data_IF_200633869394
#
_entry.id   IF_200633869394
#
_cell.length_a   1.000
_cell.length_b   1.000
_cell.length_c   1.000
_cell.angle_alpha   90.00
_cell.angle_beta   90.00
_cell.angle_gamma   90.00
#
_symmetry.space_group_name_H-M   'P 1'
#
loop_
_entity.id
_entity.type
_entity.pdbx_description
1 polymer ?
#
# COMPACT_ATOMS: atom_id res chain seq x y z
N UNK A 1 -49.84 -72.20 0.53
CA UNK A 1 -50.20 -72.03 -0.89
C UNK A 1 -50.85 -71.06 -1.21
N UNK A 2 -50.04 -70.13 -1.97
CA UNK A 2 -50.34 -69.17 -2.85
C UNK A 2 -50.87 -67.69 -2.74
N UNK A 3 -50.72 -66.41 -3.25
CA UNK A 3 -49.58 -65.72 -3.86
C UNK A 3 -50.13 -64.14 -3.80
N UNK A 4 -49.09 -63.36 -4.28
CA UNK A 4 -48.64 -61.82 -4.54
C UNK A 4 -50.22 -61.24 -3.90
N UNK A 5 -49.48 -60.06 -3.84
CA UNK A 5 -49.75 -58.61 -4.45
C UNK A 5 -48.84 -57.67 -3.94
N UNK A 6 -47.62 -57.18 -4.93
CA UNK A 6 -47.45 -55.79 -5.29
C UNK A 6 -48.21 -54.85 -5.37
N UNK A 7 -48.04 -53.90 -4.70
CA UNK A 7 -48.35 -52.50 -5.14
C UNK A 7 -47.42 -51.18 -4.04
N UNK A 8 -46.65 -50.32 -5.06
CA UNK A 8 -45.95 -48.76 -4.51
C UNK A 8 -45.57 -49.00 -3.27
N UNK A 9 -44.05 -48.51 -3.59
CA UNK A 9 -43.34 -47.40 -3.34
C UNK A 9 -42.03 -47.19 -3.96
N UNK A 10 -42.36 -46.81 -5.60
CA UNK A 10 -40.67 -46.34 -6.20
C UNK A 10 -40.68 -45.00 -5.73
N UNK A 11 -40.19 -44.70 -4.77
CA UNK A 11 -39.78 -43.11 -4.19
C UNK A 11 -38.34 -43.16 -5.05
N UNK A 12 -38.64 -42.57 -6.17
CA UNK A 12 -37.40 -41.46 -7.22
C UNK A 12 -37.00 -40.92 -6.34
N UNK A 13 -35.77 -41.22 -5.42
CA UNK A 13 -34.38 -40.32 -5.45
C UNK A 13 -34.01 -39.42 -6.06
N UNK A 14 -34.88 -37.77 -6.27
CA UNK A 14 -34.18 -37.02 -6.86
C UNK A 14 -33.18 -36.65 -6.01
N UNK A 15 -31.68 -37.00 -6.23
CA UNK A 15 -30.70 -36.65 -5.85
C UNK A 15 -30.75 -35.08 -6.28
N UNK A 16 -31.41 -34.14 -6.11
CA UNK A 16 -30.82 -32.80 -6.06
C UNK A 16 -29.16 -32.64 -5.49
N UNK A 17 -28.84 -32.95 -6.89
CA UNK A 17 -27.52 -31.94 -7.16
C UNK A 17 -27.35 -30.81 -6.27
N UNK A 18 -27.17 -30.32 -5.07
CA UNK A 18 -26.72 -29.39 -4.69
C UNK A 18 -25.74 -28.46 -5.28
N UNK A 19 -25.70 -27.67 -6.61
CA UNK A 19 -24.55 -27.02 -6.96
C UNK A 19 -24.49 -25.97 -5.73
N UNK A 20 -23.49 -26.47 -5.07
CA UNK A 20 -22.26 -25.87 -4.01
C UNK A 20 -22.03 -24.58 -4.56
N UNK A 21 -22.05 -23.34 -5.30
CA UNK A 21 -21.46 -22.21 -5.54
C UNK A 21 -20.48 -22.04 -4.79
N UNK A 22 -19.69 -22.77 -4.55
CA UNK A 22 -18.55 -22.73 -3.88
C UNK A 22 -17.51 -21.17 -4.33
N UNK A 23 -17.81 -20.09 -3.41
CA UNK A 23 -17.17 -19.08 -3.18
C UNK A 23 -15.89 -19.23 -3.62
N UNK A 24 -15.54 -18.98 -4.90
CA UNK A 24 -13.86 -18.72 -5.36
C UNK A 24 -13.55 -17.72 -4.19
N UNK A 25 -13.54 -18.33 -2.97
CA UNK A 25 -12.19 -17.01 -2.15
C UNK A 25 -11.08 -16.68 -3.13
N UNK A 26 -11.08 -15.07 -3.30
CA UNK A 26 -10.04 -14.57 -3.81
C UNK A 26 -9.38 -14.19 -2.73
N UNK A 27 -8.32 -15.04 -2.24
CA UNK A 27 -7.35 -15.41 -1.34
C UNK A 27 -6.20 -13.69 -1.89
N UNK A 28 -6.32 -12.77 -0.77
CA UNK A 28 -5.48 -11.55 -0.48
C UNK A 28 -4.66 -11.64 0.21
N UNK A 29 -3.51 -11.43 -0.11
CA UNK A 29 -2.53 -11.18 0.57
C UNK A 29 -2.45 -9.68 0.60
N UNK A 30 -2.01 -9.12 1.62
CA UNK A 30 -1.54 -7.31 2.02
C UNK A 30 0.05 -7.39 2.19
N UNK A 31 0.71 -6.60 1.62
CA UNK A 31 2.17 -5.96 2.06
C UNK A 31 2.63 -4.58 2.45
N UNK A 32 2.90 -3.90 3.19
CA UNK A 32 3.38 -2.66 3.58
C UNK A 32 4.95 -2.55 3.63
N UNK A 33 5.30 -1.53 3.30
CA UNK A 33 6.70 -1.39 3.15
C UNK A 33 7.01 0.38 3.08
N UNK A 34 8.12 0.48 2.67
CA UNK A 34 8.82 1.66 2.40
C UNK A 34 10.49 1.84 2.77
N UNK A 35 10.77 3.22 2.27
CA UNK A 35 12.34 3.42 2.21
C UNK A 35 12.78 4.98 2.44
N UNK A 36 13.82 5.02 2.40
CA UNK A 36 14.16 6.34 2.13
C UNK A 36 15.40 6.36 1.20
N UNK A 37 15.41 7.23 0.25
CA UNK A 37 16.28 7.93 -1.11
C UNK A 37 16.54 9.15 -1.07
N UNK A 38 17.89 9.19 -0.28
CA UNK A 38 18.19 10.93 -0.45
C UNK A 38 17.44 11.55 0.63
N UNK A 39 16.64 12.74 0.12
CA UNK A 39 15.85 12.98 1.15
C UNK A 39 14.23 13.07 0.84
N UNK A 40 13.79 11.10 0.01
CA UNK A 40 12.79 11.23 -0.08
C UNK A 40 12.11 10.03 0.71
N UNK A 41 11.10 10.29 1.60
CA UNK A 41 10.65 8.84 2.33
C UNK A 41 9.14 8.45 1.43
N UNK A 42 9.64 6.84 1.59
CA UNK A 42 7.97 6.59 0.39
C UNK A 42 7.39 5.15 1.57
N UNK A 43 6.18 5.04 1.77
CA UNK A 43 5.71 4.21 2.06
C UNK A 43 4.69 3.42 1.21
N UNK A 44 4.43 2.63 1.49
CA UNK A 44 4.12 1.86 0.56
C UNK A 44 3.03 0.69 1.16
N UNK A 45 1.79 0.16 0.33
CA UNK A 45 0.84 -0.65 0.51
C UNK A 45 0.40 -1.69 -0.70
N UNK A 46 0.47 -3.20 -0.93
CA UNK A 46 0.30 -3.75 -1.95
C UNK A 46 -0.63 -4.79 -1.58
N UNK A 47 -1.84 -4.88 -2.43
CA UNK A 47 -2.83 -5.94 -2.18
C UNK A 47 -2.40 -6.74 -3.69
N UNK A 48 -2.04 -8.21 -3.18
CA UNK A 48 -1.74 -9.08 -4.39
C UNK A 48 -2.95 -10.46 -4.55
N UNK A 49 -3.14 -10.98 -5.56
CA UNK A 49 -4.18 -11.67 -5.78
C UNK A 49 -3.10 -13.06 -6.25
N UNK A 50 -3.72 -14.30 -6.01
CA UNK A 50 -2.78 -15.79 -6.69
C UNK A 50 -1.96 -15.42 -8.03
N UNK A 51 -2.67 -14.76 -9.12
CA UNK A 51 -2.03 -14.04 -10.26
C UNK A 51 -1.00 -12.77 -10.56
N UNK A 52 -1.08 -12.33 -9.07
CA UNK A 52 0.10 -11.21 -9.17
C UNK A 52 -0.28 -9.77 -8.49
N UNK A 53 0.19 -9.26 -8.31
CA UNK A 53 -0.64 -7.47 -8.05
C UNK A 53 -1.27 -7.53 -8.22
N UNK A 54 -2.73 -7.07 -7.80
CA UNK A 54 -3.91 -6.12 -8.08
C UNK A 54 -4.00 -4.61 -7.72
N UNK A 55 -3.47 -4.23 -6.78
CA UNK A 55 -3.37 -2.75 -6.28
C UNK A 55 -2.38 -3.01 -5.36
N UNK A 56 -1.61 -1.04 -5.52
CA UNK A 56 -0.95 -1.05 -4.61
C UNK A 56 -0.81 0.65 -4.58
N UNK A 57 -0.41 1.32 -3.29
CA UNK A 57 -0.32 2.76 -3.13
C UNK A 57 1.09 2.99 -2.51
N UNK A 58 1.28 4.23 -3.31
CA UNK A 58 2.11 5.08 -1.94
C UNK A 58 2.36 6.27 -1.93
N UNK A 59 2.82 7.34 -0.56
CA UNK A 59 2.69 8.19 0.19
C UNK A 59 4.45 8.27 -0.25
N UNK A 60 4.49 9.85 -0.90
CA UNK A 60 6.32 9.67 -0.64
C UNK A 60 6.29 11.17 -0.04
N UNK A 61 7.21 11.88 0.61
CA UNK A 61 7.35 13.13 0.52
C UNK A 61 9.02 12.91 0.32
N UNK A 62 9.05 14.65 -0.20
CA UNK A 62 10.54 14.97 -1.19
C UNK A 62 10.40 16.07 -0.35
N UNK A 63 11.30 16.01 0.82
CA UNK A 63 12.11 17.19 2.22
C UNK A 63 10.36 18.33 1.32
N UNK A 64 11.52 19.62 1.01
CA UNK A 64 11.06 20.57 0.58
C UNK A 64 10.81 20.86 -1.15
N UNK A 65 10.44 19.46 -1.66
CA UNK A 65 10.13 19.80 -2.61
C UNK A 65 8.78 19.07 -3.18
N UNK A 66 8.11 18.86 -2.18
CA UNK A 66 6.64 18.44 -1.85
C UNK A 66 6.60 17.07 -1.55
N UNK A 67 5.20 16.78 -1.61
CA UNK A 67 4.84 15.37 -1.60
C UNK A 67 3.58 14.62 -2.75
N UNK A 68 3.25 13.47 -2.66
CA UNK A 68 2.45 12.67 -3.47
C UNK A 68 2.11 11.69 -3.18
N UNK A 69 0.51 10.91 -3.48
CA UNK A 69 0.26 10.10 -3.03
C UNK A 69 -0.38 9.20 -4.71
N UNK A 70 0.06 7.92 -4.43
CA UNK A 70 -0.42 7.10 -5.77
C UNK A 70 -0.91 6.02 -5.72
N UNK A 71 -1.65 5.88 -6.59
CA UNK A 71 -2.52 4.37 -6.39
C UNK A 71 -2.28 3.49 -8.01
N UNK A 72 -2.27 2.44 -8.00
CA UNK A 72 -1.93 1.38 -8.80
C UNK A 72 -2.32 0.40 -9.00
N UNK A 73 -3.26 0.17 -10.09
CA UNK A 73 -3.69 -1.22 -10.36
C UNK A 73 -3.78 -1.60 -11.45
N UNK A 74 -3.54 -3.31 -11.60
CA UNK A 74 -3.12 -4.38 -12.41
C UNK A 74 -4.16 -5.29 -13.31
N UNK A 75 -3.85 -5.97 -14.03
CA UNK A 75 -4.92 -6.62 -15.04
C UNK A 75 -4.02 -7.58 -15.24
N UNK A 76 -4.43 -9.02 -15.08
CA UNK A 76 -3.41 -9.98 -15.77
C UNK A 76 -2.04 -9.65 -15.87
N UNK A 77 -1.12 -9.00 -14.70
CA UNK A 77 0.03 -8.64 -14.54
C UNK A 77 0.77 -7.11 -15.13
N UNK A 78 -0.60 -6.84 -15.63
CA UNK A 78 0.15 -5.40 -16.61
C UNK A 78 -0.86 -4.27 -15.72
N UNK A 79 0.29 -3.17 -15.88
CA UNK A 79 -0.47 -2.04 -14.63
C UNK A 79 -1.42 -1.77 -16.06
N UNK A 80 -2.95 -1.07 -15.53
CA UNK A 80 -3.66 -0.91 -16.08
C UNK A 80 -3.99 0.81 -15.78
N UNK A 81 -3.60 1.17 -14.52
CA UNK A 81 -4.13 2.45 -14.42
C UNK A 81 -3.28 3.23 -13.30
N UNK A 82 -2.65 4.23 -13.47
CA UNK A 82 -2.09 5.39 -12.48
C UNK A 82 -3.10 6.18 -12.14
N UNK A 83 -3.08 6.90 -10.87
CA UNK A 83 -3.38 7.90 -10.55
C UNK A 83 -2.43 8.74 -9.35
N UNK A 84 -1.74 9.68 -9.72
CA UNK A 84 -1.10 10.17 -8.61
C UNK A 84 -1.17 11.68 -8.54
N UNK A 85 -0.86 12.33 -7.09
CA UNK A 85 -1.73 13.36 -6.70
C UNK A 85 -1.22 13.84 -5.60
N UNK A 86 -0.42 15.60 -5.81
CA UNK A 86 0.16 15.83 -4.36
C UNK A 86 0.51 16.97 -4.90
N UNK A 87 1.77 17.90 -4.36
CA UNK A 87 2.17 18.85 -4.28
C UNK A 87 3.88 18.73 -4.37
N UNK A 88 4.16 19.74 -6.08
CA UNK A 88 5.46 19.68 -6.47
C UNK A 88 6.25 21.03 -6.63
N UNK A 89 7.62 21.42 -6.82
CA UNK A 89 8.04 22.57 -6.48
C UNK A 89 8.19 23.11 -7.68
N UNK A 90 7.20 24.06 -7.74
CA UNK A 90 7.79 25.13 -9.31
C UNK A 90 8.43 26.09 -8.87
N UNK A 91 9.65 26.96 -9.80
CA UNK A 91 10.32 27.43 -9.63
C UNK A 91 9.92 28.76 -9.21
N UNK A 92 8.95 29.24 -9.77
CA UNK A 92 8.30 30.61 -9.25
C UNK A 92 7.29 30.88 -8.34
N UNK A 93 6.59 29.76 -8.23
CA UNK A 93 4.98 29.60 -7.55
C UNK A 93 5.40 29.07 -6.17
N UNK A 94 6.79 27.78 -5.89
CA UNK A 94 6.91 26.94 -4.60
C UNK A 94 6.26 26.68 -4.82
N UNK A 95 5.53 25.25 -3.77
CA UNK A 95 4.35 24.13 -4.26
C UNK A 95 3.15 24.38 -4.85
N UNK A 96 3.07 23.92 -6.22
CA UNK A 96 2.08 23.61 -6.44
C UNK A 96 1.18 22.73 -6.67
N UNK A 97 -0.49 22.33 -6.95
CA UNK A 97 -0.98 21.18 -7.27
C UNK A 97 -0.94 20.44 -8.12
N UNK A 98 -0.67 19.62 -8.13
CA UNK A 98 -0.67 18.85 -9.73
C UNK A 98 -1.58 17.02 -9.61
N UNK A 99 -1.82 16.41 -10.65
CA UNK A 99 -2.52 15.58 -10.43
C UNK A 99 -2.19 14.24 -11.65
N UNK A 100 -1.98 13.44 -11.83
CA UNK A 100 -1.36 12.37 -13.17
C UNK A 100 -2.87 11.47 -13.10
N UNK A 101 -3.27 11.20 -14.30
CA UNK A 101 -4.24 9.97 -14.40
C UNK A 101 -3.51 9.18 -16.12
N UNK A 102 -3.41 8.22 -15.60
CA UNK A 102 -2.67 7.05 -16.88
C UNK A 102 -3.40 6.15 -16.83
N UNK A 103 -4.21 5.64 -18.01
CA UNK A 103 -4.48 4.09 -18.38
C UNK A 103 -4.01 3.41 -19.45
N UNK A 104 -3.55 2.42 -19.59
CA UNK A 104 -3.04 1.73 -20.30
C UNK A 104 -3.41 0.30 -20.95
N UNK A 105 -3.12 0.03 -22.05
CA UNK A 105 -3.66 -0.99 -22.57
C UNK A 105 -2.78 -2.24 -22.06
N UNK A 106 -3.23 -3.66 -23.02
CA UNK A 106 -2.23 -5.12 -22.65
C UNK A 106 -0.87 -4.78 -22.70
N UNK A 107 -0.63 -4.04 -23.86
CA UNK A 107 0.89 -3.81 -24.23
C UNK A 107 1.62 -3.00 -23.38
N UNK A 108 1.20 -2.35 -22.77
CA UNK A 108 1.36 -1.31 -21.74
C UNK A 108 1.70 -0.08 -22.44
N UNK A 109 1.33 0.26 -23.18
CA UNK A 109 0.90 1.60 -23.84
C UNK A 109 -0.17 2.60 -22.79
N UNK A 110 0.58 3.74 -22.98
CA UNK A 110 -0.87 4.66 -22.52
C UNK A 110 -1.84 4.95 -23.51
N UNK A 111 -3.08 4.55 -23.21
CA UNK A 111 -4.39 4.89 -23.97
C UNK A 111 -5.49 6.13 -23.35
N UNK A 112 -4.97 6.35 -22.37
CA UNK A 112 -5.32 7.70 -21.40
C UNK A 112 -4.17 7.93 -21.07
N UNK A 113 -3.76 9.37 -20.90
CA UNK A 113 -2.98 10.16 -20.59
C UNK A 113 -3.76 11.70 -20.36
N UNK A 114 -3.70 12.17 -18.69
CA UNK A 114 -4.23 13.62 -18.45
C UNK A 114 -3.23 13.25 -17.53
N UNK A 115 -2.02 14.56 -17.63
CA UNK A 115 -1.27 15.66 -16.22
C UNK A 115 -1.68 17.12 -15.97
N UNK A 116 -2.15 17.20 -15.23
CA UNK A 116 -2.29 19.10 -14.48
C UNK A 116 -1.45 19.20 -13.63
N UNK A 117 -0.88 20.31 -14.32
CA UNK A 117 0.24 21.02 -13.39
C UNK A 117 -0.41 22.51 -12.77
N UNK A 118 -0.98 22.97 -11.58
CA UNK A 118 -1.51 24.09 -11.24
C UNK A 118 -2.79 25.12 -12.28
N UNK A 119 -3.46 23.97 -12.18
CA UNK A 119 -4.59 24.10 -13.61
C UNK A 119 -4.35 23.89 -14.72
N UNK A 120 -3.24 23.54 -15.11
CA UNK A 120 -2.96 23.70 -16.37
C UNK A 120 -2.65 22.10 -16.94
N UNK A 121 -3.08 21.93 -18.22
CA UNK A 121 -2.54 20.27 -19.06
C UNK A 121 -1.40 20.24 -19.61
N UNK A 122 -0.97 19.56 -19.14
CA UNK A 122 0.59 19.81 -19.95
C UNK A 122 0.81 18.02 -20.22
N UNK A 123 1.60 17.88 -21.73
CA UNK A 123 1.41 16.57 -21.64
C UNK A 123 2.71 15.79 -21.33
N UNK A 124 2.30 14.08 -21.13
CA UNK A 124 3.37 13.26 -20.14
C UNK A 124 4.33 12.63 -21.34
N UNK A 125 5.70 13.04 -21.29
CA UNK A 125 6.99 12.37 -21.78
C UNK A 125 6.96 10.76 -21.98
N UNK A 126 7.36 9.96 -22.90
CA UNK A 126 7.85 8.98 -23.10
C UNK A 126 8.04 7.93 -22.09
N UNK A 127 9.51 8.79 -21.32
CA UNK A 127 9.87 8.88 -20.09
C UNK A 127 9.85 8.48 -18.86
N UNK A 128 8.78 9.75 -18.78
CA UNK A 128 7.61 9.74 -17.45
C UNK A 128 7.20 8.66 -17.60
N UNK A 129 6.14 8.33 -18.57
CA UNK A 129 5.54 7.11 -18.74
C UNK A 129 6.17 5.44 -18.21
N UNK A 130 7.39 5.23 -18.77
CA UNK A 130 8.08 4.11 -18.48
C UNK A 130 8.47 4.49 -16.95
N UNK A 131 8.89 5.32 -16.76
CA UNK A 131 9.27 5.87 -14.75
C UNK A 131 8.21 5.35 -14.26
N UNK A 132 6.74 6.07 -14.53
CA UNK A 132 5.75 5.37 -13.52
C UNK A 132 5.81 3.63 -13.62
N UNK A 133 5.92 3.19 -14.77
CA UNK A 133 5.68 1.55 -14.82
C UNK A 133 6.59 1.16 -13.91
N UNK A 134 7.81 1.34 -14.09
CA UNK A 134 9.30 1.11 -13.26
C UNK A 134 8.79 1.36 -11.85
N UNK A 135 8.42 2.25 -11.33
CA UNK A 135 8.21 2.66 -9.51
C UNK A 135 7.05 1.95 -9.26
N UNK A 136 6.09 1.82 -10.47
CA UNK A 136 5.14 0.66 -9.91
C UNK A 136 5.70 -0.64 -9.41
N UNK A 137 6.13 -1.23 -10.50
CA UNK A 137 6.62 -2.64 -10.14
C UNK A 137 8.17 -2.72 -8.71
N UNK A 138 8.79 -1.29 -8.65
CA UNK A 138 9.95 -1.77 -7.93
C UNK A 138 9.11 -1.56 -6.27
N UNK A 139 8.12 -1.06 -6.64
CA UNK A 139 7.07 -0.78 -4.95
C UNK A 139 6.91 -2.27 -4.75
N UNK A 140 6.18 -2.73 -5.89
CA UNK A 140 5.60 -4.20 -5.47
C UNK A 140 6.84 -4.93 -5.31
N UNK A 141 7.84 -5.26 -6.07
CA UNK A 141 8.53 -5.88 -5.68
C UNK A 141 9.63 -5.50 -4.25
N UNK A 142 9.52 -4.36 -3.59
CA UNK A 142 10.11 -3.98 -2.31
C UNK A 142 9.21 -4.77 -1.35
N UNK A 143 8.42 -4.25 -1.05
CA UNK A 143 7.43 -4.77 -0.16
C UNK A 143 7.20 -6.34 0.02
N UNK A 144 7.38 -7.23 -1.44
CA UNK A 144 7.32 -7.94 -1.19
C UNK A 144 8.58 -8.68 -0.36
N UNK A 145 9.27 -7.98 -1.02
CA UNK A 145 10.79 -8.31 -0.43
C UNK A 145 11.08 -7.90 0.94
N UNK A 146 10.49 -7.25 1.66
CA UNK A 146 10.30 -6.78 3.51
C UNK A 146 9.51 -7.74 4.17
N UNK A 147 8.16 -8.01 3.50
CA UNK A 147 7.47 -9.16 4.04
C UNK A 147 8.33 -10.17 4.08
N UNK A 148 8.76 -10.58 3.17
CA UNK A 148 9.95 -12.12 3.36
C UNK A 148 11.21 -11.98 4.73
N UNK A 149 11.36 -11.05 4.65
CA UNK A 149 12.37 -10.28 5.53
C UNK A 149 11.86 -10.53 6.71
N UNK A 150 10.59 -10.06 6.96
CA UNK A 150 9.43 -10.44 8.38
C UNK A 150 9.03 -9.01 8.75
N UNK A 151 9.71 -8.01 7.65
CA UNK A 151 9.62 -6.31 8.09
C UNK A 151 8.39 -5.90 7.34
N UNK A 152 7.50 -5.21 8.48
CA UNK A 152 6.04 -4.19 8.06
C UNK A 152 6.48 -2.92 8.29
N UNK A 153 6.19 -1.75 7.64
CA UNK A 153 5.27 -0.54 8.25
C UNK A 153 5.03 -0.71 8.99
N UNK A 154 5.60 0.50 10.21
CA UNK A 154 4.81 0.78 11.32
C UNK A 154 5.04 2.16 11.38
N UNK A 155 3.87 2.70 12.05
CA UNK A 155 3.53 4.36 12.38
C UNK A 155 2.89 4.17 13.52
N UNK A 156 3.44 5.36 13.95
CA UNK A 156 2.73 5.92 15.30
C UNK A 156 3.69 7.04 16.21
N UNK A 157 2.82 6.97 17.49
CA UNK A 157 3.28 8.32 18.26
C UNK A 157 3.77 7.38 19.38
N UNK A 158 5.58 8.10 19.94
CA UNK A 158 6.44 8.26 20.80
C UNK A 158 6.26 9.14 22.07
N UNK A 159 5.95 8.97 22.88
CA UNK A 159 5.44 10.25 24.25
C UNK A 159 6.93 9.72 25.08
N UNK A 160 8.22 9.33 25.02
CA UNK A 160 9.14 9.22 25.85
C UNK A 160 9.31 7.79 26.37
N UNK A 161 8.16 7.08 26.74
CA UNK A 161 7.81 5.70 27.79
C UNK A 161 7.44 4.79 26.50
N UNK A 162 6.45 4.72 25.87
CA UNK A 162 5.61 3.94 25.10
C UNK A 162 5.13 4.35 23.73
N UNK A 163 5.23 3.74 22.51
CA UNK A 163 5.13 3.47 21.61
C UNK A 163 3.41 3.33 20.98
N UNK A 164 2.51 4.49 20.61
CA UNK A 164 1.31 3.73 20.37
C UNK A 164 1.18 4.09 19.05
N UNK A 165 1.13 2.78 18.39
CA UNK A 165 0.60 2.66 16.75
C UNK A 165 -0.55 3.64 16.37
N UNK A 166 -0.48 3.99 15.00
CA UNK A 166 -1.36 4.32 14.64
C UNK A 166 -2.97 3.63 14.36
N UNK A 167 -2.72 2.21 14.69
CA UNK A 167 -3.73 1.84 14.62
C UNK A 167 -4.39 1.24 16.17
N UNK A 168 -3.71 2.19 17.09
CA UNK A 168 -3.59 1.53 18.69
C UNK A 168 -3.23 0.71 19.67
N UNK A 169 -2.33 0.15 18.83
CA UNK A 169 -1.46 -0.80 19.68
C UNK A 169 -0.58 -0.20 20.11
N UNK A 170 -0.42 -0.54 21.45
CA UNK A 170 0.82 -0.10 22.22
C UNK A 170 1.43 -1.06 22.40
N UNK A 171 3.03 -0.41 22.74
CA UNK A 171 3.90 -1.41 22.88
C UNK A 171 5.58 -0.33 24.03
N UNK A 172 5.82 -1.00 25.20
CA UNK A 172 6.61 -0.27 26.30
C UNK A 172 8.22 -0.94 26.30
N UNK A 173 8.30 -0.96 24.48
CA UNK A 173 9.62 -1.48 24.42
C UNK A 173 9.98 -1.01 22.47
N UNK A 174 11.09 -0.41 22.20
CA UNK A 174 11.46 -0.10 21.09
C UNK A 174 12.62 0.06 21.28
N UNK A 175 13.13 -1.36 20.54
CA UNK A 175 14.89 -1.89 20.22
C UNK A 175 15.04 -1.55 18.69
N UNK A 176 16.14 -0.77 18.72
CA UNK A 176 16.87 -0.39 17.42
C UNK A 176 17.54 -1.43 16.90
N UNK A 177 17.62 -2.04 16.15
CA UNK A 177 18.69 -2.61 15.27
C UNK A 177 20.35 -2.28 14.90
N UNK A 178 19.79 -0.59 14.39
CA UNK A 178 21.34 -0.25 14.29
C UNK A 178 21.20 0.83 15.30
N UNK A 179 22.66 1.22 15.44
CA UNK A 179 23.03 2.12 16.11
C UNK A 179 22.25 3.94 15.42
N UNK A 180 21.57 4.28 16.24
CA UNK A 180 20.54 5.63 15.82
C UNK A 180 21.96 6.31 16.01
N UNK A 181 22.00 7.87 14.70
CA UNK A 181 22.81 8.91 15.22
C UNK A 181 21.80 9.70 16.39
N UNK A 182 23.07 10.37 16.82
CA UNK A 182 22.86 11.32 18.09
C UNK A 182 22.07 11.64 18.21
N UNK A 183 21.14 12.38 16.90
CA UNK A 183 20.13 13.48 17.13
C UNK A 183 19.29 12.79 17.37
N UNK A 184 18.92 11.49 16.88
CA UNK A 184 17.57 11.06 16.77
C UNK A 184 17.15 10.63 18.16
N UNK A 185 18.35 10.06 19.06
CA UNK A 185 18.22 9.21 20.35
C UNK A 185 17.80 10.85 21.35
N UNK A 186 18.27 12.03 20.91
CA UNK A 186 17.91 13.32 21.86
C UNK A 186 16.58 13.72 21.21
N UNK A 187 16.10 14.03 20.20
CA UNK A 187 15.08 13.96 19.46
C UNK A 187 13.54 13.01 20.58
N UNK A 188 13.59 11.46 20.36
CA UNK A 188 13.24 10.80 21.38
C UNK A 188 12.89 10.74 22.48
N UNK A 189 14.14 11.07 23.22
CA UNK A 189 14.35 11.38 24.59
C UNK A 189 13.65 12.86 25.04
N UNK A 190 13.23 13.86 24.16
CA UNK A 190 13.21 15.10 24.88
C UNK A 190 11.57 15.92 24.25
N UNK A 191 11.06 14.95 23.50
CA UNK A 191 9.76 15.37 23.07
C UNK A 191 8.60 14.13 22.35
N UNK A 192 8.15 14.46 22.54
CA UNK A 192 6.49 13.71 21.97
C UNK A 192 6.75 13.40 20.72
N UNK A 193 6.53 12.38 19.75
CA UNK A 193 7.47 12.30 18.41
C UNK A 193 6.43 11.05 17.51
N UNK A 194 5.63 11.74 15.80
CA UNK A 194 5.71 10.99 15.30
C UNK A 194 6.48 10.41 14.76
N UNK A 195 6.45 8.74 14.60
CA UNK A 195 7.34 8.21 14.01
C UNK A 195 6.78 7.04 13.42
N UNK A 196 8.03 7.31 11.99
CA UNK A 196 7.58 5.80 11.24
C UNK A 196 8.21 4.89 10.76
N UNK A 197 8.31 3.72 10.39
CA UNK A 197 10.15 2.55 10.46
C UNK A 197 9.41 1.47 10.11
N UNK A 198 10.43 0.71 8.99
CA UNK A 198 10.23 -0.65 8.90
C UNK A 198 10.71 -1.60 10.15
N UNK A 199 9.89 -2.59 10.74
CA UNK A 199 10.15 -3.39 11.85
C UNK A 199 9.39 -4.74 12.15
N UNK A 200 9.58 -5.19 13.25
CA UNK A 200 8.57 -6.47 13.88
C UNK A 200 7.94 -6.15 15.05
N UNK A 201 6.87 -6.47 14.71
CA UNK A 201 6.26 -6.42 15.74
C UNK A 201 6.39 -8.07 16.65
N UNK A 202 6.58 -8.05 18.14
CA UNK A 202 6.18 -9.49 18.93
C UNK A 202 5.32 -8.93 20.04
N UNK A 203 4.83 -9.23 21.33
CA UNK A 203 4.01 -9.56 21.81
C UNK A 203 3.95 -7.99 22.72
N UNK A 204 5.26 -7.89 22.98
CA UNK A 204 5.38 -6.20 24.11
C UNK A 204 6.90 -5.53 23.26
N UNK A 205 7.20 -5.88 22.05
CA UNK A 205 8.14 -5.09 21.51
C UNK A 205 8.52 -4.44 20.24
N UNK A 206 9.07 -3.72 19.35
CA UNK A 206 8.78 -3.21 18.30
C UNK A 206 10.72 -3.39 18.11
N UNK A 207 10.97 -3.91 17.27
CA UNK A 207 11.96 -4.06 16.57
C UNK A 207 12.19 -3.64 15.34
N UNK A 208 12.69 -1.77 15.41
CA UNK A 208 13.32 -1.17 14.40
C UNK A 208 14.12 -1.90 13.35
N UNK A 209 13.90 -1.81 12.18
CA UNK A 209 15.18 -2.22 11.32
C UNK A 209 15.38 -1.07 10.54
N UNK A 210 14.88 -0.36 10.53
CA UNK A 210 15.36 1.15 9.37
C UNK A 210 13.98 2.20 9.79
N UNK A 211 14.59 3.44 10.49
CA UNK A 211 13.63 4.85 10.44
C UNK A 211 13.47 5.26 9.50
N UNK A 212 12.24 5.73 9.24
CA UNK A 212 11.76 6.37 7.62
C UNK A 212 11.51 7.87 8.03
N UNK A 213 10.46 7.78 9.25
CA UNK A 213 10.39 8.95 9.56
C UNK A 213 10.04 9.59 11.18
N UNK A 214 10.65 10.74 11.33
CA UNK A 214 10.72 11.31 12.42
C UNK A 214 10.05 12.70 12.78
N UNK A 215 9.23 12.78 12.65
CA UNK A 215 8.57 14.22 12.98
C UNK A 215 7.77 14.77 14.28
N UNK A 216 7.11 15.96 14.60
CA UNK A 216 6.25 16.35 15.76
C UNK A 216 5.22 16.04 15.52
N UNK A 217 4.47 15.63 17.18
CA UNK A 217 3.50 15.13 17.52
C UNK A 217 2.43 14.91 17.23
N UNK A 218 1.90 16.33 16.49
CA UNK A 218 0.80 16.79 15.53
C UNK A 218 0.32 16.30 14.52
N UNK A 219 1.38 15.84 13.47
CA UNK A 219 1.58 14.95 12.29
C UNK A 219 0.38 13.54 12.13
N UNK A 220 -0.18 13.81 11.41
CA UNK A 220 -1.45 12.79 10.86
C UNK A 220 -0.77 11.69 10.31
N UNK A 221 -1.09 10.43 10.89
CA UNK A 221 -1.20 8.46 10.63
C UNK A 221 -1.43 9.03 9.04
N UNK A 222 -0.48 8.60 8.05
CA UNK A 222 -0.52 8.24 6.85
C UNK A 222 -1.62 7.52 6.18
N UNK A 223 -2.43 7.00 6.14
CA UNK A 223 -3.25 6.17 5.54
C UNK A 223 -3.39 5.57 4.18
N UNK A 224 -3.42 4.75 3.50
CA UNK A 224 -3.34 3.96 2.36
C UNK A 224 -4.26 4.87 1.59
N UNK A 225 -3.54 5.21 0.37
CA UNK A 225 -4.15 6.22 -0.62
C UNK A 225 -4.92 5.36 -1.35
N UNK A 226 -6.33 6.08 -1.24
CA UNK A 226 -7.35 5.13 -2.47
C UNK A 226 -7.49 6.59 -3.59
N UNK A 227 -7.65 6.41 -4.53
CA UNK A 227 -7.72 7.38 -5.75
C UNK A 227 -8.17 6.99 -6.71
N UNK A 228 -8.80 5.66 -7.24
CA UNK A 228 -9.05 4.99 -7.99
C UNK A 228 -10.28 4.14 -7.63
N UNK A 229 -11.68 4.64 -8.34
CA UNK A 229 -12.62 4.10 -8.21
C UNK A 229 -12.56 2.71 -8.25
N UNK A 230 -13.30 2.13 -7.52
CA UNK A 230 -13.61 0.56 -7.62
C UNK A 230 -14.68 0.87 -8.48
N UNK A 231 -15.00 -0.03 -8.98
CA UNK A 231 -16.47 -0.31 -10.42
C UNK A 231 -17.28 -0.97 -9.63
N UNK A 232 -18.70 0.10 -9.16
CA UNK A 232 -19.29 -1.18 -8.58
C UNK A 232 -19.77 -1.59 -9.47
N UNK A 233 -19.78 -3.22 -9.56
CA UNK A 233 -20.30 -4.34 -10.75
C UNK A 233 -21.46 -4.96 -9.94
#
# INVERSE_FOLDING_TARGET
>A
MKKLFLTCAACVLLAGCSSSSRPTLEQFTEFTGGQMMGDATSFYWVTEKLSGPQKASDFVLVGEYGWYQSEYRWDEGTLRELIRQGEQRDNKLGLVPYRIHVRFNVDGEAVYQQFRLNSKVLPIQADQLQRYQSEADMLVKKSKQQSRDGLELIQGYWDGETFETCTGEEFSTLEFNQTLPGFVINRLASVDSYVAFLGKKSSKRLEVDTLLLLDEDDRDCVTRPVLIEDEQK
#
